data_IF_661255843685
#
_entry.id   IF_661255843685
#
_cell.length_a   1.000
_cell.length_b   1.000
_cell.length_c   1.000
_cell.angle_alpha   90.00
_cell.angle_beta   90.00
_cell.angle_gamma   90.00
#
_symmetry.space_group_name_H-M   'P 1'
#
loop_
_entity.id
_entity.type
_entity.pdbx_description
1 polymer ?
#
# COMPACT_ATOMS: atom_id res chain seq x y z
N UNK A 1 -22.16 -27.82 -25.11
CA UNK A 1 -22.73 -26.99 -24.52
C UNK A 1 -22.27 -27.19 -22.67
N UNK A 2 -21.07 -27.17 -22.22
CA UNK A 2 -20.81 -27.03 -20.94
C UNK A 2 -20.83 -25.83 -20.42
N UNK A 3 -21.41 -25.66 -19.04
CA UNK A 3 -21.60 -24.32 -18.14
C UNK A 3 -20.47 -23.48 -17.56
N UNK A 4 -20.16 -22.56 -18.01
CA UNK A 4 -19.00 -21.81 -17.62
C UNK A 4 -19.35 -21.44 -16.03
N UNK A 5 -20.24 -21.82 -15.72
CA UNK A 5 -20.62 -21.69 -13.75
C UNK A 5 -19.32 -22.57 -12.62
N UNK A 6 -19.12 -23.47 -13.61
CA UNK A 6 -18.96 -24.50 -12.73
C UNK A 6 -17.16 -24.13 -12.13
N UNK A 7 -16.54 -23.30 -13.25
CA UNK A 7 -14.87 -23.17 -13.06
C UNK A 7 -15.13 -22.22 -11.91
N UNK A 8 -15.74 -21.04 -11.66
CA UNK A 8 -15.79 -19.67 -11.12
C UNK A 8 -15.80 -20.03 -10.14
N UNK A 9 -16.57 -21.21 -9.17
CA UNK A 9 -17.09 -21.76 -8.08
C UNK A 9 -15.72 -22.32 -7.59
N UNK A 10 -15.11 -22.72 -7.80
CA UNK A 10 -13.85 -23.50 -7.78
C UNK A 10 -12.42 -22.53 -7.47
N UNK A 11 -12.75 -21.49 -8.68
CA UNK A 11 -11.34 -20.59 -8.26
C UNK A 11 -12.14 -19.35 -6.55
N UNK A 12 -13.07 -18.80 -7.01
CA UNK A 12 -13.38 -18.04 -5.16
C UNK A 12 -13.41 -19.18 -4.36
N UNK A 13 -13.34 -20.33 -4.74
CA UNK A 13 -13.38 -21.76 -3.22
C UNK A 13 -11.90 -21.77 -2.89
N UNK A 14 -10.79 -20.92 -4.00
CA UNK A 14 -9.33 -21.55 -3.59
C UNK A 14 -8.95 -20.02 -2.91
N UNK A 15 -9.07 -18.87 -2.93
CA UNK A 15 -9.21 -17.98 -2.22
C UNK A 15 -9.46 -17.90 -0.96
N UNK A 16 -11.17 -18.79 -0.86
CA UNK A 16 -11.49 -18.34 0.15
C UNK A 16 -11.34 -19.75 1.73
N UNK A 17 -10.86 -20.79 0.21
CA UNK A 17 -10.21 -21.75 1.12
C UNK A 17 -8.57 -21.80 1.57
N UNK A 18 -7.76 -20.67 0.78
CA UNK A 18 -6.85 -20.10 1.02
C UNK A 18 -6.82 -18.98 2.57
N UNK A 19 -7.52 -18.01 2.37
CA UNK A 19 -8.67 -16.93 3.86
C UNK A 19 -8.78 -18.53 4.90
N UNK A 20 -9.46 -19.41 4.73
CA UNK A 20 -10.30 -20.50 5.34
C UNK A 20 -9.18 -21.87 5.46
N UNK A 21 -8.29 -22.40 5.11
CA UNK A 21 -7.06 -22.94 5.14
C UNK A 21 -6.03 -22.38 6.53
N UNK A 22 -6.16 -20.74 6.66
CA UNK A 22 -5.51 -19.91 7.19
C UNK A 22 -6.39 -20.20 9.08
N UNK A 23 -7.57 -20.47 8.60
CA UNK A 23 -8.57 -20.64 9.74
C UNK A 23 -8.10 -21.93 10.41
N UNK A 24 -7.73 -23.00 10.43
CA UNK A 24 -7.58 -24.23 10.66
C UNK A 24 -6.33 -24.67 11.25
N UNK A 25 -5.58 -23.56 11.52
CA UNK A 25 -4.42 -24.12 12.81
C UNK A 25 -4.43 -23.44 13.81
N UNK A 26 -5.26 -22.29 14.18
CA UNK A 26 -4.63 -21.38 15.36
C UNK A 26 -5.92 -22.06 16.12
N UNK A 27 -5.94 -23.10 17.55
CA UNK A 27 -5.57 -23.31 18.46
C UNK A 27 -4.36 -23.83 18.93
N UNK A 28 -4.17 -23.11 20.20
CA UNK A 28 -2.72 -23.54 21.07
C UNK A 28 -1.84 -24.02 20.58
N UNK A 29 -0.56 -22.54 20.61
CA UNK A 29 0.46 -22.59 20.86
C UNK A 29 1.21 -21.11 21.27
N UNK A 30 0.86 -20.68 21.98
CA UNK A 30 1.66 -19.79 23.12
C UNK A 30 2.14 -19.72 24.11
N UNK A 31 3.50 -20.77 24.20
CA UNK A 31 4.64 -20.55 25.33
C UNK A 31 6.01 -20.00 24.49
N UNK A 32 6.66 -18.88 25.23
CA UNK A 32 7.73 -18.85 24.76
C UNK A 32 8.81 -19.78 24.98
N UNK A 33 9.74 -19.78 23.94
CA UNK A 33 11.40 -20.16 24.42
C UNK A 33 12.20 -19.39 22.72
N UNK A 34 12.97 -18.42 23.12
CA UNK A 34 13.58 -18.26 22.55
C UNK A 34 15.35 -18.94 22.26
N UNK A 35 16.12 -19.16 21.45
CA UNK A 35 17.20 -18.61 20.80
C UNK A 35 17.60 -18.72 19.49
N UNK A 36 18.76 -17.83 18.83
CA UNK A 36 18.98 -18.33 17.11
C UNK A 36 18.96 -17.43 16.28
N UNK A 37 19.75 -16.79 16.33
CA UNK A 37 20.30 -15.36 14.96
C UNK A 37 19.07 -14.09 15.55
N UNK A 38 20.41 -13.39 15.70
CA UNK A 38 20.11 -12.10 15.93
C UNK A 38 19.99 -11.33 14.27
N UNK A 39 18.48 -11.10 14.26
CA UNK A 39 17.59 -9.92 14.10
C UNK A 39 17.32 -8.82 14.40
N UNK A 40 17.34 -7.73 14.26
CA UNK A 40 16.74 -7.12 15.39
C UNK A 40 15.46 -6.51 14.88
N UNK A 41 14.26 -7.06 15.76
CA UNK A 41 13.06 -6.87 15.06
C UNK A 41 12.86 -5.27 14.54
N UNK A 42 12.57 -5.27 13.41
CA UNK A 42 12.20 -3.02 13.00
C UNK A 42 11.78 -3.32 11.62
N UNK A 43 11.80 -2.41 11.18
CA UNK A 43 11.11 -2.06 9.88
C UNK A 43 13.01 -1.32 9.86
N UNK A 44 13.25 -1.84 8.37
CA UNK A 44 14.64 -0.90 7.66
C UNK A 44 14.29 0.53 7.19
N UNK A 45 15.76 0.92 7.98
CA UNK A 45 15.40 2.21 7.06
C UNK A 45 15.55 2.75 5.74
N UNK A 46 15.37 3.76 5.26
CA UNK A 46 15.94 4.38 3.94
C UNK A 46 17.55 4.18 3.20
N UNK A 47 17.64 3.54 2.62
CA UNK A 47 19.07 3.70 1.94
C UNK A 47 19.50 4.59 0.96
N UNK A 48 18.54 5.47 0.81
CA UNK A 48 19.12 6.65 0.27
C UNK A 48 19.80 7.89 0.58
N UNK A 49 20.13 8.78 0.05
CA UNK A 49 21.10 9.55 1.29
C UNK A 49 19.73 10.96 1.54
N UNK A 50 18.36 10.98 1.60
CA UNK A 50 17.70 11.97 2.08
C UNK A 50 17.52 11.27 3.53
N UNK A 51 17.42 11.91 4.61
CA UNK A 51 16.82 11.89 5.89
C UNK A 51 15.09 11.93 5.26
N UNK A 52 14.47 11.17 6.13
CA UNK A 52 13.15 11.03 5.50
C UNK A 52 11.96 11.41 6.63
N UNK A 53 11.01 12.67 6.69
CA UNK A 53 9.66 13.22 7.37
C UNK A 53 8.89 12.03 6.77
N UNK A 54 7.86 12.24 7.40
CA UNK A 54 6.40 11.83 7.18
C UNK A 54 5.32 12.57 8.34
N UNK A 55 4.02 12.96 7.79
CA UNK A 55 2.91 13.36 8.26
C UNK A 55 1.57 12.42 7.58
N UNK A 56 0.72 12.98 8.41
CA UNK A 56 -0.50 12.61 8.03
C UNK A 56 -1.37 13.78 7.56
N UNK A 57 -1.92 13.96 6.43
CA UNK A 57 -2.79 14.72 5.79
C UNK A 57 -3.91 14.33 5.38
N UNK A 58 -4.72 14.80 5.89
CA UNK A 58 -6.64 14.72 5.70
C UNK A 58 -7.41 15.87 5.08
N UNK A 59 -7.66 15.60 3.75
CA UNK A 59 -8.13 17.01 3.10
C UNK A 59 -9.40 17.09 2.55
N UNK A 60 -10.28 17.86 3.21
CA UNK A 60 -11.80 17.38 3.41
C UNK A 60 -12.03 16.32 4.15
N UNK A 61 -12.66 16.68 5.31
CA UNK A 61 -13.08 16.07 6.55
C UNK A 61 -14.16 14.99 5.97
N UNK A 62 -15.00 14.47 5.50
CA UNK A 62 -15.77 14.04 4.52
C UNK A 62 -14.96 12.47 4.77
N UNK A 63 -15.97 11.13 4.14
CA UNK A 63 -15.54 10.36 3.53
C UNK A 63 -15.52 10.30 1.98
N UNK A 64 -15.51 11.33 1.74
CA UNK A 64 -14.90 11.43 0.03
C UNK A 64 -14.03 12.10 0.02
N UNK A 65 -13.41 12.99 1.21
CA UNK A 65 -12.25 13.73 1.24
C UNK A 65 -10.77 12.50 1.20
N UNK A 66 -9.85 13.37 1.08
CA UNK A 66 -8.22 12.52 0.47
C UNK A 66 -7.75 12.46 1.69
N UNK A 67 -7.11 10.97 2.15
CA UNK A 67 -6.73 10.87 3.31
C UNK A 67 -4.98 9.90 3.02
N UNK A 68 -4.17 10.50 3.72
CA UNK A 68 -2.69 9.64 2.85
C UNK A 68 -1.99 10.26 4.31
N UNK A 69 -1.17 9.09 4.21
CA UNK A 69 0.37 9.27 5.08
C UNK A 69 1.58 9.73 3.96
N UNK A 70 2.05 11.03 3.98
CA UNK A 70 3.14 11.38 2.90
C UNK A 70 4.31 11.34 4.14
N UNK A 71 5.35 10.40 2.55
CA UNK A 71 6.66 10.54 3.37
C UNK A 71 7.61 11.44 1.99
N UNK A 72 8.68 12.27 3.06
CA UNK A 72 9.09 12.95 1.97
C UNK A 72 10.77 13.43 2.65
N UNK A 73 11.71 13.62 1.36
CA UNK A 73 12.84 13.89 2.21
C UNK A 73 12.89 15.41 3.53
N UNK A 74 13.33 15.14 4.09
CA UNK A 74 13.42 16.08 5.45
C UNK A 74 14.72 16.60 5.78
N UNK A 75 14.82 17.47 6.75
CA UNK A 75 15.85 18.39 7.38
C UNK A 75 15.72 17.40 8.78
N UNK A 76 16.61 16.57 8.88
CA UNK A 76 16.27 15.61 9.92
C UNK A 76 16.81 16.68 11.15
N UNK A 77 15.39 17.19 12.34
CA UNK A 77 16.23 17.93 13.10
C UNK A 77 16.64 16.56 14.68
N UNK A 78 17.74 17.27 15.52
CA UNK A 78 18.28 16.83 16.58
C UNK A 78 17.20 16.25 17.50
N UNK A 79 16.89 15.24 17.59
CA UNK A 79 15.74 14.22 18.80
C UNK A 79 14.54 14.14 18.22
N UNK A 80 14.80 13.89 16.51
CA UNK A 80 13.41 13.70 15.82
C UNK A 80 12.38 12.96 16.07
N UNK A 81 11.36 13.23 16.56
CA UNK A 81 10.31 11.84 17.13
C UNK A 81 9.63 10.71 16.13
N UNK A 82 9.92 9.86 16.17
CA UNK A 82 9.42 8.65 15.45
C UNK A 82 8.35 8.03 15.90
N UNK A 83 7.31 8.09 14.55
CA UNK A 83 5.97 8.17 14.78
C UNK A 83 5.68 6.37 14.84
N UNK A 84 4.53 5.93 15.79
CA UNK A 84 4.28 4.61 15.72
C UNK A 84 3.87 3.82 14.60
N UNK A 85 4.00 2.75 14.39
CA UNK A 85 3.69 2.11 13.10
C UNK A 85 2.52 1.93 12.52
N UNK A 86 1.68 1.75 13.87
CA UNK A 86 0.17 1.51 14.20
C UNK A 86 -0.67 2.58 14.53
N UNK A 87 -1.10 4.14 14.55
CA UNK A 87 -0.78 4.98 15.32
C UNK A 87 -1.96 5.13 16.15
N UNK A 88 -2.73 4.04 16.26
CA UNK A 88 -3.94 3.85 17.61
C UNK A 88 -4.70 2.54 17.49
N UNK A 89 -5.36 2.42 18.53
CA UNK A 89 -5.94 1.01 19.02
C UNK A 89 -7.35 0.41 17.62
N UNK A 90 -8.09 1.46 16.95
CA UNK A 90 -8.73 0.89 16.25
C UNK A 90 -8.75 0.78 14.76
N UNK A 91 -7.41 0.54 14.44
CA UNK A 91 -6.34 -0.22 13.35
C UNK A 91 -6.22 -2.06 13.67
N UNK A 92 -5.61 -1.81 15.12
CA UNK A 92 -6.00 -3.21 15.06
C UNK A 92 -7.11 -3.96 15.71
N UNK A 93 -8.00 -3.16 16.31
CA UNK A 93 -9.45 -3.84 15.61
C UNK A 93 -10.03 -4.22 14.81
N UNK A 94 -9.33 -3.07 13.94
CA UNK A 94 -9.68 -3.47 12.30
C UNK A 94 -9.14 -4.79 11.56
N UNK A 95 -8.06 -5.24 11.95
CA UNK A 95 -6.66 -6.41 11.52
C UNK A 95 -7.56 -7.43 12.68
N UNK A 96 -8.30 -7.09 13.80
CA UNK A 96 -9.02 -8.47 14.06
C UNK A 96 -9.90 -9.40 13.41
N UNK A 97 -11.05 -8.08 12.67
CA UNK A 97 -12.43 -7.81 12.45
C UNK A 97 -11.84 -8.67 10.82
N UNK A 98 -10.46 -8.37 10.02
CA UNK A 98 -10.82 -9.01 9.02
C UNK A 98 -10.06 -10.02 9.09
N UNK A 99 -9.26 -10.57 10.08
CA UNK A 99 -8.73 -11.92 10.18
C UNK A 99 -9.82 -12.58 11.21
N UNK A 100 -11.03 -12.16 11.23
CA UNK A 100 -12.04 -12.96 12.09
C UNK A 100 -11.72 -13.55 13.67
N UNK A 101 -11.22 -12.89 14.19
CA UNK A 101 -10.70 -12.75 15.51
C UNK A 101 -11.01 -11.82 16.77
N UNK A 102 -11.21 -12.68 17.87
CA UNK A 102 -12.51 -11.59 18.98
C UNK A 102 -11.29 -10.09 18.98
N UNK A 103 -12.25 -9.08 18.79
CA UNK A 103 -11.61 -8.09 18.96
C UNK A 103 -10.70 -7.65 20.09
N UNK A 104 -11.26 -7.91 21.17
CA UNK A 104 -10.84 -7.76 22.89
C UNK A 104 -9.39 -8.34 23.27
N UNK A 105 -9.20 -9.70 22.67
CA UNK A 105 -8.30 -10.55 23.02
C UNK A 105 -6.71 -10.39 21.93
N UNK A 106 -7.24 -10.24 20.61
CA UNK A 106 -6.31 -9.80 19.55
C UNK A 106 -5.83 -8.59 20.06
N UNK A 107 -7.21 -7.54 19.85
CA UNK A 107 -6.43 -6.08 20.22
C UNK A 107 -4.99 -5.45 21.20
N UNK A 108 -5.57 -6.32 22.29
CA UNK A 108 -3.90 -7.06 23.64
C UNK A 108 -2.86 -7.56 23.29
N UNK A 109 -3.41 -8.52 22.57
CA UNK A 109 -2.32 -9.39 21.62
C UNK A 109 -1.84 -8.58 21.06
N UNK A 110 -2.34 -7.98 19.46
CA UNK A 110 -1.59 -7.50 18.52
C UNK A 110 -0.67 -5.91 18.95
N UNK A 111 -1.62 -5.18 20.05
CA UNK A 111 -0.69 -4.09 20.73
C UNK A 111 0.10 -4.31 21.64
N UNK A 112 0.18 -5.63 21.88
CA UNK A 112 1.19 -6.27 23.65
C UNK A 112 1.93 -6.43 22.18
N UNK A 113 1.83 -7.01 20.86
CA UNK A 113 3.20 -7.48 19.86
C UNK A 113 3.73 -6.42 19.05
N UNK A 114 2.90 -5.24 18.48
CA UNK A 114 3.43 -4.24 17.69
C UNK A 114 2.96 -2.94 18.78
N UNK A 115 2.44 -2.61 19.13
CA UNK A 115 1.99 -1.21 19.83
C UNK A 115 3.19 -0.37 19.68
N UNK A 116 4.11 -0.65 20.23
CA UNK A 116 5.51 -0.13 20.51
C UNK A 116 6.33 0.10 19.13
N UNK A 117 6.40 -0.70 18.52
CA UNK A 117 7.02 -0.50 16.80
C UNK A 117 6.79 0.97 16.45
N UNK A 118 8.47 1.80 16.11
CA UNK A 118 7.83 2.77 15.48
C UNK A 118 8.66 2.91 13.85
N UNK A 119 8.18 3.84 12.82
CA UNK A 119 8.96 3.37 11.66
C UNK A 119 9.97 4.22 11.54
N UNK A 120 11.63 4.38 11.06
CA UNK A 120 12.21 4.98 10.77
C UNK A 120 12.02 5.95 10.19
N UNK A 121 10.97 7.62 10.28
CA UNK A 121 11.01 8.55 9.47
C UNK A 121 10.99 9.26 10.79
N UNK A 122 10.52 10.85 10.35
CA UNK A 122 10.93 11.93 11.55
C UNK A 122 8.93 12.32 11.03
N UNK A 123 8.91 12.25 12.50
CA UNK A 123 7.39 13.22 12.56
C UNK A 123 7.54 14.42 12.65
N UNK A 124 6.34 14.46 11.28
CA UNK A 124 6.16 16.50 11.28
C UNK A 124 7.51 17.21 10.99
N UNK A 125 8.53 16.49 10.65
CA UNK A 125 10.01 16.79 10.64
C UNK A 125 9.77 18.39 8.95
N UNK A 126 10.57 19.19 9.31
CA UNK A 126 10.61 20.33 7.70
C UNK A 126 10.92 19.67 6.85
N UNK A 127 9.99 19.85 5.42
CA UNK A 127 10.48 19.56 4.56
C UNK A 127 11.96 20.15 4.16
N UNK A 128 12.83 19.40 3.48
CA UNK A 128 13.75 19.32 2.58
C UNK A 128 13.22 20.17 1.11
N UNK A 129 13.98 21.46 0.99
CA UNK A 129 13.27 22.32 -0.06
C UNK A 129 15.24 22.45 -0.96
N UNK A 130 15.19 21.23 -1.77
CA UNK A 130 16.20 21.42 -2.28
C UNK A 130 16.04 20.71 -4.31
N UNK A 131 15.47 21.49 -4.54
CA UNK A 131 14.29 21.02 -5.64
C UNK A 131 13.65 21.00 -5.84
N UNK A 132 12.90 20.13 -6.99
CA UNK A 132 11.73 19.41 -7.73
C UNK A 132 11.71 17.75 -6.91
N UNK A 133 10.40 17.53 -6.36
CA UNK A 133 10.62 15.58 -6.15
C UNK A 133 9.81 15.21 -7.13
N UNK A 134 10.00 13.94 -7.52
CA UNK A 134 8.97 13.44 -8.49
C UNK A 134 8.09 12.76 -7.44
N UNK A 135 7.14 12.13 -7.83
CA UNK A 135 5.65 12.05 -6.78
C UNK A 135 5.13 10.20 -7.18
N UNK A 136 4.98 9.63 -6.30
CA UNK A 136 4.41 8.59 -6.00
C UNK A 136 3.45 8.29 -5.17
N UNK A 137 2.04 8.22 -6.11
CA UNK A 137 1.17 7.87 -5.08
C UNK A 137 0.87 6.38 -5.43
N UNK A 138 0.83 5.89 -3.47
CA UNK A 138 1.06 4.37 -3.04
C UNK A 138 -0.16 4.23 -2.72
N UNK A 139 -0.94 2.92 -3.36
CA UNK A 139 -2.18 2.18 -2.86
C UNK A 139 -2.09 0.67 -2.18
N UNK A 140 -2.56 0.75 -1.07
CA UNK A 140 -2.54 -0.59 0.39
C UNK A 140 -3.22 -1.19 -0.51
N UNK A 141 -3.11 -3.24 0.13
CA UNK A 141 -3.77 -3.94 0.00
C UNK A 141 -5.02 -4.33 0.44
N UNK A 142 -5.98 -5.43 0.40
CA UNK A 142 -7.31 -5.60 1.45
C UNK A 142 -6.68 -5.82 2.47
N UNK A 143 -7.37 -5.20 3.28
CA UNK A 143 -7.41 -5.77 5.26
C UNK A 143 -6.01 -4.42 5.72
N UNK A 144 -5.05 -4.03 4.33
CA UNK A 144 -4.33 -2.80 5.02
C UNK A 144 -4.89 -1.53 4.84
N UNK A 145 -3.72 -0.74 5.58
CA UNK A 145 -4.42 0.91 5.69
C UNK A 145 -2.74 1.54 5.41
N UNK A 146 -2.84 3.15 5.40
CA UNK A 146 -1.72 3.63 4.68
C UNK A 146 -0.33 3.39 5.59
N UNK A 147 -0.09 2.96 6.36
CA UNK A 147 1.08 2.96 7.37
C UNK A 147 1.38 1.42 7.39
N UNK A 148 1.21 0.42 6.57
CA UNK A 148 1.35 -1.05 6.51
C UNK A 148 2.60 -1.08 5.64
N UNK A 149 3.10 -0.15 4.53
CA UNK A 149 4.19 -0.09 3.29
C UNK A 149 5.35 0.71 4.00
N UNK A 150 5.66 1.22 5.21
CA UNK A 150 6.89 2.22 5.76
C UNK A 150 7.71 1.97 4.95
N UNK A 151 8.25 0.72 4.99
CA UNK A 151 9.55 0.18 4.18
C UNK A 151 9.89 0.20 3.04
N UNK A 152 8.97 1.16 2.18
CA UNK A 152 8.75 0.80 0.69
C UNK A 152 8.41 2.05 0.17
N UNK A 153 7.56 3.25 1.30
CA UNK A 153 7.83 4.49 0.89
C UNK A 153 8.85 5.17 1.64
N UNK A 154 9.35 4.61 2.87
CA UNK A 154 10.70 5.19 3.43
C UNK A 154 12.07 5.28 2.06
N UNK A 155 11.85 4.26 2.21
CA UNK A 155 12.92 3.89 0.48
C UNK A 155 12.91 5.15 -0.41
N UNK A 156 11.39 4.94 -0.86
CA UNK A 156 11.33 5.70 -1.99
C UNK A 156 11.60 7.19 -1.58
N UNK A 157 11.26 7.54 -0.61
CA UNK A 157 11.30 8.99 0.30
C UNK A 157 12.96 8.89 0.27
N UNK A 158 13.35 8.44 0.68
CA UNK A 158 15.30 8.92 1.15
C UNK A 158 15.75 8.70 -0.53
N UNK A 159 15.68 8.42 -1.26
CA UNK A 159 15.98 8.52 -2.94
C UNK A 159 15.37 10.10 -3.47
N UNK A 160 14.73 10.82 -2.71
CA UNK A 160 14.47 11.66 -3.01
C UNK A 160 12.77 11.34 -4.05
N UNK A 161 11.85 11.05 -3.23
CA UNK A 161 10.76 10.96 -3.93
C UNK A 161 9.65 11.58 -3.34
N UNK A 162 8.83 12.00 -3.67
CA UNK A 162 7.51 12.59 -2.21
C UNK A 162 6.38 11.41 -2.34
N UNK A 163 5.99 10.80 -1.35
CA UNK A 163 5.01 9.62 -1.79
C UNK A 163 3.78 10.12 -0.87
N UNK A 164 3.08 9.60 -1.24
CA UNK A 164 2.11 9.53 -0.68
C UNK A 164 1.11 8.26 -0.62
N UNK A 165 0.94 7.47 0.30
CA UNK A 165 0.25 6.55 1.00
C UNK A 165 -1.00 6.60 1.05
N UNK A 166 -2.06 6.15 -0.20
CA UNK A 166 -3.49 6.78 0.30
C UNK A 166 -4.35 5.71 1.27
N UNK A 167 -4.59 6.19 2.54
CA UNK A 167 -5.65 5.24 2.80
C UNK A 167 -7.21 5.41 2.09
N UNK A 168 -7.72 4.05 1.77
CA UNK A 168 -9.09 3.98 1.25
C UNK A 168 -10.30 3.65 1.91
N UNK A 169 -11.15 4.20 1.67
CA UNK A 169 -12.52 4.51 2.00
C UNK A 169 -13.61 4.05 1.72
N UNK A 170 -13.33 2.59 0.65
CA UNK A 170 -14.02 1.22 -0.40
C UNK A 170 -14.41 0.62 0.81
N UNK A 171 -14.03 0.54 2.24
CA UNK A 171 -14.33 -0.67 3.03
C UNK A 171 -13.32 -2.02 2.87
N UNK A 172 -12.11 -1.12 2.29
CA UNK A 172 -10.90 -2.64 1.80
C UNK A 172 -9.97 -2.33 2.94
N UNK A 173 -10.00 -1.21 3.43
CA UNK A 173 -8.98 -1.20 4.41
C UNK A 173 -9.73 -2.14 5.86
N UNK A 174 -8.91 -2.27 6.81
CA UNK A 174 -8.94 -2.81 8.05
C UNK A 174 -9.67 -2.27 9.23
N UNK A 175 -9.43 -0.73 8.90
CA UNK A 175 -9.97 0.35 9.62
C UNK A 175 -9.69 1.26 8.71
N UNK A 176 -10.74 2.73 8.60
CA UNK A 176 -10.44 4.21 8.03
C UNK A 176 -10.74 5.08 9.13
N UNK A 177 -10.44 5.93 9.41
CA UNK A 177 -11.60 7.04 9.84
C UNK A 177 -11.85 8.04 8.97
N UNK A 178 -12.89 9.04 9.19
CA UNK A 178 -13.00 10.29 8.86
C UNK A 178 -13.77 11.33 9.86
N UNK A 179 -14.62 12.88 9.78
CA UNK A 179 -14.73 13.42 10.48
C UNK A 179 -16.44 13.83 9.77
N UNK A 180 -17.64 13.72 10.51
CA UNK A 180 -18.45 14.43 9.99
C UNK A 180 -19.31 15.91 11.12
N UNK A 181 -19.57 16.29 10.70
CA UNK A 181 -20.48 17.88 11.36
C UNK A 181 -21.24 16.86 12.41
N UNK A 182 -21.18 17.45 13.74
CA UNK A 182 -22.41 17.18 14.70
C UNK A 182 -23.59 17.77 14.33
N UNK A 183 -24.65 16.44 14.34
CA UNK A 183 -26.06 17.08 14.38
C UNK A 183 -26.55 18.42 14.90
N UNK A 184 -27.58 18.82 15.29
CA UNK A 184 -28.06 20.19 15.77
C UNK A 184 -28.53 19.66 17.13
N UNK A 185 -28.83 18.43 17.56
CA UNK A 185 -29.31 17.39 18.48
C UNK A 185 -27.85 17.21 19.03
N UNK A 186 -26.86 16.93 18.21
CA UNK A 186 -25.20 16.83 19.31
C UNK A 186 -24.81 18.02 20.08
N UNK A 187 -24.93 19.06 19.51
CA UNK A 187 -24.52 20.10 19.84
C UNK A 187 -25.46 20.93 20.80
N UNK A 188 -26.37 20.55 20.49
CA UNK A 188 -27.23 20.88 21.76
C UNK A 188 -27.26 20.27 23.15
N UNK A 189 -26.80 18.78 23.14
CA UNK A 189 -26.64 18.13 24.34
C UNK A 189 -25.29 18.45 24.84
N UNK A 190 -24.10 18.84 23.73
CA UNK A 190 -22.74 19.54 24.33
C UNK A 190 -22.53 21.16 25.10
N UNK A 191 -22.28 21.29 26.18
CA UNK A 191 -22.66 22.43 26.88
C UNK A 191 -21.50 23.16 26.55
N UNK A 192 -21.31 23.62 25.42
CA UNK A 192 -19.90 24.41 25.16
C UNK A 192 -20.27 24.51 23.74
N UNK A 193 -20.68 26.10 23.44
CA UNK A 193 -21.09 27.00 22.52
C UNK A 193 -19.75 27.62 22.30
N UNK A 194 -19.07 27.15 21.41
CA UNK A 194 -17.62 27.48 20.67
C UNK A 194 -18.06 27.07 19.49
N UNK A 195 -18.02 28.48 18.72
CA UNK A 195 -17.38 28.43 16.93
C UNK A 195 -15.75 27.70 16.71
N UNK A 196 -15.65 26.23 16.84
CA UNK A 196 -14.08 25.96 16.34
C UNK A 196 -14.33 24.57 15.61
N UNK A 197 -12.99 23.77 15.77
CA UNK A 197 -13.23 22.72 15.06
C UNK A 197 -13.55 21.43 15.79
N UNK A 198 -14.21 21.69 16.76
CA UNK A 198 -14.84 20.92 18.13
C UNK A 198 -16.35 20.61 17.54
N UNK A 199 -16.44 21.37 16.28
CA UNK A 199 -17.79 20.81 15.72
C UNK A 199 -18.01 18.81 14.95
N UNK A 200 -16.33 18.74 14.82
CA UNK A 200 -16.25 17.14 14.01
C UNK A 200 -16.09 16.45 14.99
N UNK A 201 -16.83 14.86 14.72
CA UNK A 201 -16.67 14.25 14.92
C UNK A 201 -16.23 12.93 14.46
N UNK A 202 -15.02 12.47 14.93
CA UNK A 202 -14.43 11.43 14.46
C UNK A 202 -15.37 10.21 14.11
N UNK A 203 -15.66 9.35 12.64
CA UNK A 203 -16.23 8.51 12.63
C UNK A 203 -15.32 7.47 11.78
N UNK A 204 -15.61 6.05 12.49
CA UNK A 204 -14.57 4.81 12.33
C UNK A 204 -15.65 3.90 11.43
N UNK A 205 -14.45 3.27 10.03
CA UNK A 205 -15.00 2.98 9.06
C UNK A 205 -14.49 1.48 8.86
N UNK A 206 -15.18 0.29 9.57
CA UNK A 206 -13.86 -0.71 9.42
C UNK A 206 -14.47 -1.67 7.96
N UNK A 207 -13.44 -2.43 7.83
CA UNK A 207 -13.39 -3.51 6.87
C UNK A 207 -14.86 -4.33 6.94
N UNK A 208 -15.70 -4.53 5.50
CA UNK A 208 -16.73 -4.63 5.22
C UNK A 208 -16.35 -5.97 4.42
N UNK A 209 -16.21 -7.72 5.35
CA UNK A 209 -16.82 -8.96 4.70
C UNK A 209 -17.96 -8.49 3.49
N UNK A 210 -17.40 -9.08 2.16
CA UNK A 210 -17.97 -9.31 1.14
C UNK A 210 -19.53 -10.91 1.41
N UNK A 211 -20.37 -10.51 1.31
CA UNK A 211 -21.53 -11.56 1.57
C UNK A 211 -21.93 -12.86 1.02
N UNK A 212 -22.48 -13.24 1.23
CA UNK A 212 -22.66 -14.49 0.68
C UNK A 212 -23.84 -14.56 -1.10
N UNK A 213 -24.13 -13.57 -0.82
CA UNK A 213 -25.48 -13.50 -1.14
C UNK A 213 -24.82 -12.23 -2.49
N UNK A 214 -23.61 -11.47 -2.32
CA UNK A 214 -23.48 -10.41 -3.13
C UNK A 214 -22.72 -11.18 -4.18
N UNK A 215 -22.11 -10.53 -4.99
CA UNK A 215 -21.66 -10.79 -6.32
C UNK A 215 -20.14 -10.14 -5.93
N UNK A 216 -19.18 -11.06 -5.21
CA UNK A 216 -18.00 -10.33 -5.28
C UNK A 216 -17.51 -9.53 -5.93
N UNK A 217 -17.33 -10.39 -7.62
CA UNK A 217 -16.77 -9.12 -8.43
C UNK A 217 -17.33 -8.11 -8.68
N UNK A 218 -18.71 -7.93 -8.75
CA UNK A 218 -19.48 -6.57 -8.56
C UNK A 218 -18.79 -5.19 -7.61
N UNK A 219 -18.64 -5.65 -6.39
CA UNK A 219 -18.47 -5.48 -4.89
C UNK A 219 -16.58 -4.87 -5.04
N UNK A 220 -16.35 -6.19 -5.62
CA UNK A 220 -14.57 -5.60 -5.92
C UNK A 220 -13.71 -4.98 -6.89
N UNK A 221 -14.63 -4.65 -7.91
CA UNK A 221 -14.98 -3.78 -9.20
C UNK A 221 -15.11 -2.48 -8.97
N UNK A 222 -16.24 -2.43 -7.94
CA UNK A 222 -16.88 -1.12 -7.55
C UNK A 222 -15.88 -0.47 -6.67
N UNK A 223 -15.21 -0.70 -6.08
CA UNK A 223 -14.02 -0.65 -4.79
C UNK A 223 -12.92 -0.10 -5.42
N UNK A 224 -12.54 -1.26 -6.42
CA UNK A 224 -11.27 -1.38 -7.30
C UNK A 224 -11.34 0.35 -8.72
N UNK A 225 -12.70 0.75 -8.91
CA UNK A 225 -12.61 2.06 -9.14
C UNK A 225 -12.75 3.16 -8.54
N UNK A 226 -13.39 2.83 -7.09
CA UNK A 226 -13.30 4.26 -5.98
C UNK A 226 -11.98 4.20 -5.79
N UNK A 227 -11.20 3.30 -5.40
CA UNK A 227 -9.75 3.64 -5.21
C UNK A 227 -8.56 4.44 -5.85
N UNK A 228 -9.49 3.74 -7.13
CA UNK A 228 -8.61 5.02 -8.26
C UNK A 228 -8.84 6.04 -8.40
N UNK A 229 -10.10 6.39 -8.21
CA UNK A 229 -10.60 8.10 -7.67
C UNK A 229 -10.09 8.50 -6.85
N UNK A 230 -9.59 7.52 -5.54
CA UNK A 230 -9.19 8.38 -4.15
C UNK A 230 -7.60 8.35 -4.53
N UNK A 231 -6.98 7.71 -5.54
CA UNK A 231 -5.56 7.81 -6.11
C UNK A 231 -5.32 9.46 -6.55
N UNK A 232 -6.55 9.27 -7.52
CA UNK A 232 -6.69 10.54 -8.18
C UNK A 232 -7.01 12.02 -7.84
N UNK A 233 -7.46 11.93 -6.55
CA UNK A 233 -8.10 12.82 -5.49
C UNK A 233 -6.58 13.04 -4.82
N UNK A 234 -6.38 12.11 -4.63
CA UNK A 234 -4.81 12.20 -3.40
C UNK A 234 -3.65 13.55 -4.53
N UNK A 235 -3.46 12.71 -5.92
CA UNK A 235 -2.69 13.27 -6.81
C UNK A 235 -3.48 15.13 -7.11
N UNK A 236 -4.31 15.23 -7.18
CA UNK A 236 -4.72 16.77 -7.30
C UNK A 236 -4.54 17.35 -6.00
N UNK A 237 -4.95 17.06 -4.74
CA UNK A 237 -4.73 17.81 -3.68
C UNK A 237 -3.44 17.76 -3.16
N UNK A 238 -1.78 16.82 -3.86
CA UNK A 238 -0.72 17.45 -3.94
C UNK A 238 -0.48 18.58 -5.05
N UNK A 239 -0.96 18.27 -6.27
CA UNK A 239 -0.78 19.63 -7.70
C UNK A 239 -1.15 20.19 -7.18
N UNK A 240 -2.72 20.81 -6.08
CA UNK A 240 -3.23 21.91 -5.34
C UNK A 240 -1.76 22.68 -4.31
N UNK A 241 -1.63 21.48 -3.07
CA UNK A 241 -0.31 21.94 -2.80
C UNK A 241 0.93 22.61 -2.90
N UNK A 242 1.30 21.99 -3.89
CA UNK A 242 2.26 22.67 -5.26
C UNK A 242 2.13 24.06 -6.00
N UNK A 243 0.66 23.93 -6.19
CA UNK A 243 0.38 25.15 -6.61
C UNK A 243 0.02 26.81 -5.32
N UNK A 244 0.65 26.51 -4.39
CA UNK A 244 0.33 27.20 -3.18
C UNK A 244 -0.94 27.29 -2.55
N UNK A 245 -2.14 26.84 -3.23
CA UNK A 245 -3.26 26.90 -2.79
C UNK A 245 -3.36 26.54 -1.22
N UNK A 246 -4.14 27.35 -0.38
CA UNK A 246 -4.62 27.41 0.24
C UNK A 246 -5.52 25.97 1.15
N UNK A 247 -5.24 24.86 1.72
CA UNK A 247 -5.61 23.46 1.56
C UNK A 247 -5.23 23.46 3.25
N UNK A 248 -6.40 23.10 4.13
CA UNK A 248 -6.57 22.81 5.37
C UNK A 248 -6.16 21.24 5.78
N UNK A 249 -5.08 20.80 6.49
CA UNK A 249 -5.22 19.82 6.64
C UNK A 249 -6.08 19.56 8.00
N UNK A 250 -7.20 18.52 8.08
CA UNK A 250 -7.92 18.15 9.08
C UNK A 250 -7.87 17.72 10.34
N UNK A 251 -6.25 16.75 10.10
CA UNK A 251 -5.46 16.79 11.52
C UNK A 251 -4.58 17.89 12.19
N UNK A 252 -4.65 18.87 11.66
CA UNK A 252 -3.87 19.92 12.52
C UNK A 252 -1.99 19.62 12.80
N UNK A 253 -1.66 18.64 11.97
CA UNK A 253 -0.31 18.22 12.18
C UNK A 253 0.70 19.62 12.46
N UNK A 254 1.89 19.17 13.13
CA UNK A 254 3.26 19.99 13.23
C UNK A 254 3.49 20.63 11.92
N UNK A 255 3.14 19.53 10.96
CA UNK A 255 4.16 20.29 9.55
C UNK A 255 3.35 21.54 9.04
N UNK A 256 4.08 22.07 8.38
CA UNK A 256 3.93 23.10 7.49
C UNK A 256 3.98 22.78 5.82
N UNK A 257 2.53 23.00 5.59
CA UNK A 257 1.58 22.81 3.96
C UNK A 257 2.55 23.04 3.18
N UNK A 258 2.78 24.65 3.66
CA UNK A 258 3.18 25.97 2.42
C UNK A 258 4.70 25.56 2.11
N UNK A 259 5.26 24.48 3.14
CA UNK A 259 6.47 24.31 2.58
C UNK A 259 6.66 23.49 1.34
N UNK A 260 5.32 22.72 0.48
CA UNK A 260 4.98 22.15 -0.29
C UNK A 260 5.00 22.84 -1.84
N UNK A 261 4.93 23.94 -1.34
CA UNK A 261 4.84 25.17 -2.74
C UNK A 261 5.67 25.08 -3.41
N UNK A 262 5.95 24.48 -5.24
CA UNK A 262 6.32 24.36 -6.28
C UNK A 262 7.91 23.63 -6.00
N UNK A 263 7.34 22.38 -4.70
CA UNK A 263 8.41 21.59 -4.54
C UNK A 263 8.45 19.89 -5.18
N UNK A 264 7.05 19.88 -6.18
CA UNK A 264 6.73 18.78 -6.68
C UNK A 264 6.97 18.71 -8.53
N UNK A 265 7.70 17.69 -8.72
CA UNK A 265 7.97 17.65 -10.23
C UNK A 265 6.68 17.23 -11.08
N UNK A 266 5.51 18.08 -11.22
CA UNK A 266 4.39 17.24 -11.88
C UNK A 266 4.44 16.34 -13.12
N UNK A 267 5.29 16.80 -13.82
CA UNK A 267 6.37 15.83 -15.14
C UNK A 267 6.55 14.41 -15.18
N UNK A 268 6.80 14.03 -13.45
CA UNK A 268 7.14 12.93 -12.89
C UNK A 268 6.59 11.94 -12.24
N UNK A 269 5.64 11.90 -12.29
CA UNK A 269 4.35 11.42 -11.28
C UNK A 269 4.14 10.19 -11.76
N UNK A 270 4.61 8.43 -10.86
CA UNK A 270 4.10 7.33 -10.92
C UNK A 270 3.30 7.04 -9.85
N UNK A 271 2.10 6.14 -10.02
CA UNK A 271 1.86 4.85 -8.88
C UNK A 271 2.34 3.63 -8.75
N UNK A 272 1.93 3.22 -7.13
CA UNK A 272 2.62 2.02 -6.97
C UNK A 272 1.56 1.45 -5.89
N UNK A 273 1.20 -0.15 -6.03
CA UNK A 273 0.50 -0.36 -4.89
C UNK A 273 0.67 -1.86 -5.05
N UNK A 274 0.36 -2.29 -4.04
CA UNK A 274 0.47 -4.12 -3.48
C UNK A 274 -0.98 -4.70 -3.23
N UNK A 275 -0.32 -5.83 -4.06
CA UNK A 275 -2.37 -6.76 -3.61
C UNK A 275 -3.79 -6.11 -4.56
N UNK A 276 -4.34 -5.58 -3.75
CA UNK A 276 -5.62 -4.85 -4.23
C UNK A 276 -5.31 -3.48 -5.09
N UNK A 277 -3.88 -3.25 -4.42
CA UNK A 277 -3.60 -1.62 -4.64
C UNK A 277 -2.79 -1.62 -5.94
N UNK A 278 -2.43 -2.92 -6.42
CA UNK A 278 -1.61 -3.32 -7.52
C UNK A 278 -2.86 -3.48 -8.33
N UNK A 279 -4.08 -3.87 -8.30
CA UNK A 279 -4.98 -3.93 -9.27
C UNK A 279 -5.10 -2.17 -9.29
N UNK A 280 -5.70 -1.04 -8.18
CA UNK A 280 -5.75 -0.29 -8.05
C UNK A 280 -4.70 1.08 -9.48
N UNK A 281 -3.71 0.22 -9.07
CA UNK A 281 -2.71 1.10 -10.21
C UNK A 281 -3.18 0.22 -11.86
N UNK A 282 -3.26 -0.51 -11.74
CA UNK A 282 -3.77 -0.83 -13.24
C UNK A 282 -5.27 0.04 -13.88
N UNK A 283 -5.97 0.08 -12.76
CA UNK A 283 -7.35 0.87 -12.67
C UNK A 283 -6.97 2.54 -12.81
N UNK A 284 -5.98 3.02 -11.78
CA UNK A 284 -5.64 4.30 -12.40
C UNK A 284 -4.97 4.73 -13.65
N UNK A 285 -4.08 3.98 -14.30
CA UNK A 285 -3.39 4.30 -15.42
C UNK A 285 -4.24 3.82 -16.30
N UNK A 286 -5.15 3.29 -16.36
CA UNK A 286 -6.65 3.82 -17.83
C UNK A 286 -7.11 4.57 -17.24
N UNK A 287 -7.43 5.24 -16.30
CA UNK A 287 -8.27 6.58 -15.91
C UNK A 287 -7.73 7.91 -15.60
N UNK A 288 -6.26 8.03 -15.93
CA UNK A 288 -5.49 9.24 -15.41
C UNK A 288 -3.93 8.83 -16.24
N UNK A 289 -4.04 10.23 -17.39
CA UNK A 289 -2.72 10.05 -18.36
C UNK A 289 -1.75 10.82 -17.26
N UNK A 290 -1.76 11.67 -16.43
CA UNK A 290 -0.90 12.50 -15.23
C UNK A 290 0.18 11.32 -14.83
N UNK A 291 -0.49 9.96 -14.71
CA UNK A 291 0.63 8.61 -14.03
C UNK A 291 1.35 8.95 -15.05
N UNK A 292 2.56 8.57 -15.43
CA UNK A 292 3.85 8.12 -16.41
C UNK A 292 4.17 6.29 -16.13
N UNK A 293 4.03 6.27 -15.36
CA UNK A 293 4.15 4.75 -15.16
C UNK A 293 3.79 4.32 -14.17
N UNK A 294 3.66 3.02 -13.90
CA UNK A 294 3.23 2.10 -12.38
C UNK A 294 3.71 0.88 -12.66
N UNK A 295 3.58 0.70 -11.14
CA UNK A 295 4.33 -0.27 -10.30
C UNK A 295 3.62 -1.55 -9.66
N UNK A 296 3.19 -2.38 -9.94
CA UNK A 296 2.40 -3.71 -9.69
C UNK A 296 2.75 -4.43 -8.94
N UNK A 297 2.98 -4.79 -7.26
CA UNK A 297 3.50 -5.42 -6.20
C UNK A 297 2.25 -6.52 -6.12
N UNK A 298 2.87 -8.34 -6.73
CA UNK A 298 1.82 -8.67 -6.65
C UNK A 298 0.12 -8.82 -6.65
N UNK A 299 0.06 -8.43 -7.31
CA UNK A 299 -1.40 -7.70 -7.86
C UNK A 299 -2.37 -8.41 -7.71
N UNK A 300 -3.46 -8.47 -7.41
CA UNK A 300 -4.09 -9.10 -7.48
C UNK A 300 -5.71 -9.01 -8.32
N UNK A 301 -5.55 -9.52 -9.46
CA UNK A 301 -6.25 -9.05 -10.97
C UNK A 301 -7.35 -9.52 -11.00
N UNK A 302 -7.91 -9.83 -9.77
CA UNK A 302 -9.56 -10.48 -10.22
C UNK A 302 -10.37 -9.23 -9.94
N UNK A 303 -10.57 -7.86 -9.25
CA UNK A 303 -11.03 -6.76 -9.36
C UNK A 303 -11.68 -5.87 -10.74
N UNK A 304 -10.50 -6.08 -11.32
CA UNK A 304 -10.50 -5.72 -12.65
C UNK A 304 -11.75 -6.36 -13.70
N UNK A 305 -12.15 -5.42 -14.51
CA UNK A 305 -13.16 -5.65 -15.86
C UNK A 305 -12.01 -5.61 -17.14
N UNK A 306 -12.56 -6.30 -18.13
CA UNK A 306 -11.82 -6.50 -19.57
C UNK A 306 -11.63 -5.07 -20.08
N UNK A 307 -12.25 -4.55 -20.13
CA UNK A 307 -12.11 -3.39 -20.44
C UNK A 307 -11.53 -2.25 -20.00
N UNK A 308 -10.74 -2.70 -18.98
CA UNK A 308 -9.46 -1.59 -18.12
C UNK A 308 -8.36 -1.68 -19.14
N UNK A 309 -8.14 -3.18 -19.79
CA UNK A 309 -6.82 -3.39 -20.05
C UNK A 309 -6.05 -2.96 -21.38
N UNK A 310 -7.10 -2.79 -22.44
CA UNK A 310 -6.64 -2.11 -23.25
C UNK A 310 -6.31 -0.74 -23.57
N UNK A 311 -6.97 -0.12 -22.14
CA UNK A 311 -6.78 1.55 -21.83
C UNK A 311 -6.03 1.95 -21.05
N UNK A 312 -4.82 1.05 -20.76
CA UNK A 312 -3.44 1.05 -19.82
C UNK A 312 -2.47 1.46 -20.79
N UNK A 313 -2.23 2.41 -21.66
CA UNK A 313 -0.80 3.21 -22.31
C UNK A 313 0.22 3.47 -22.05
N UNK A 314 0.66 3.60 -20.33
CA UNK A 314 2.05 3.72 -19.47
C UNK A 314 2.83 2.75 -19.82
N UNK A 315 4.12 2.67 -19.28
CA UNK A 315 4.53 1.69 -18.65
C UNK A 315 4.46 1.03 -17.52
N UNK A 316 4.32 -0.67 -17.40
CA UNK A 316 3.74 -1.16 -16.03
C UNK A 316 4.85 -2.13 -15.84
N UNK A 317 5.01 -2.43 -14.33
CA UNK A 317 5.97 -3.07 -14.22
C UNK A 317 5.23 -3.98 -13.05
N UNK A 318 4.81 -5.10 -13.13
CA UNK A 318 4.93 -6.22 -12.09
C UNK A 318 6.13 -7.00 -11.53
N UNK A 319 6.12 -6.79 -10.49
CA UNK A 319 6.93 -7.46 -9.25
C UNK A 319 5.79 -8.24 -8.47
N UNK A 320 6.13 -9.66 -8.32
CA UNK A 320 5.51 -10.99 -7.97
C UNK A 320 6.38 -11.68 -6.55
N UNK A 321 5.60 -12.10 -5.53
CA UNK A 321 5.95 -13.26 -5.17
C UNK A 321 6.11 -14.94 -5.86
N UNK A 322 6.43 -15.50 -4.88
CA UNK A 322 7.05 -16.51 -5.85
C UNK A 322 5.24 -17.44 -5.40
N UNK A 323 5.18 -17.14 -4.48
CA UNK A 323 4.17 -18.11 -3.76
C UNK A 323 2.77 -17.95 -3.65
N UNK A 324 2.48 -16.83 -4.05
CA UNK A 324 0.88 -15.91 -4.10
C UNK A 324 0.58 -16.24 -5.81
N UNK A 325 0.74 -16.33 -7.00
CA UNK A 325 0.97 -15.99 -7.61
C UNK A 325 -0.14 -17.45 -8.56
N UNK A 326 -1.25 -17.37 -9.20
CA UNK A 326 -1.58 -18.62 -10.00
C UNK A 326 -1.94 -18.55 -11.17
N UNK A 327 -2.25 -19.72 -12.23
CA UNK A 327 -2.63 -19.41 -13.38
C UNK A 327 -3.74 -17.96 -14.01
N UNK A 328 -4.77 -18.39 -13.60
CA UNK A 328 -6.26 -17.03 -14.01
C UNK A 328 -5.45 -15.81 -13.58
N UNK A 329 -4.75 -15.38 -12.42
CA UNK A 329 -4.13 -14.02 -12.43
C UNK A 329 -3.01 -13.98 -13.33
N UNK A 330 -2.07 -14.48 -13.84
CA UNK A 330 -1.06 -14.27 -14.43
C UNK A 330 -1.37 -14.22 -16.02
N UNK A 331 -2.25 -14.92 -16.20
CA UNK A 331 -3.32 -14.61 -17.67
C UNK A 331 -3.89 -13.22 -17.54
N UNK A 332 -4.45 -12.79 -16.36
CA UNK A 332 -4.99 -11.47 -16.47
C UNK A 332 -3.97 -10.17 -16.53
N UNK A 333 -2.52 -10.37 -15.92
CA UNK A 333 -1.88 -9.76 -16.05
C UNK A 333 -1.31 -9.64 -17.55
N UNK A 334 -1.10 -10.65 -17.91
CA UNK A 334 -1.09 -10.67 -19.47
C UNK A 334 -1.51 -10.14 -20.75
N UNK A 335 -2.92 -9.75 -20.32
CA UNK A 335 -4.03 -9.42 -21.04
C UNK A 335 -3.38 -7.91 -21.35
N UNK A 336 -2.09 -6.97 -20.46
CA UNK A 336 -1.73 -5.88 -20.46
C UNK A 336 -0.43 -5.82 -21.35
N UNK A 337 -0.10 -7.25 -21.92
CA UNK A 337 0.74 -7.08 -22.85
C UNK A 337 0.82 -5.98 -24.17
N UNK A 338 1.58 -5.42 -24.19
CA UNK A 338 1.57 -4.64 -25.44
C UNK A 338 2.61 -4.49 -26.36
N UNK A 339 2.15 -4.68 -27.64
CA UNK A 339 3.45 -4.50 -28.71
C UNK A 339 4.19 -2.51 -28.35
N UNK A 340 3.43 -2.13 -27.53
CA UNK A 340 4.00 -0.32 -28.21
C UNK A 340 4.48 0.01 -26.57
N UNK A 341 3.61 -0.33 -25.49
CA UNK A 341 3.80 -0.07 -24.45
C UNK A 341 4.68 -1.01 -23.63
N UNK A 342 6.45 -0.69 -22.80
CA UNK A 342 6.74 -1.59 -21.76
C UNK A 342 6.47 -2.34 -21.08
N UNK A 343 6.02 -3.33 -20.98
CA UNK A 343 5.45 -4.61 -20.02
C UNK A 343 6.99 -4.93 -19.47
N UNK A 344 6.93 -5.44 -17.89
CA UNK A 344 8.05 -6.03 -17.44
C UNK A 344 7.33 -6.81 -16.27
N UNK A 345 7.91 -7.92 -15.93
CA UNK A 345 7.45 -8.89 -15.30
C UNK A 345 8.52 -9.79 -14.44
N UNK A 346 8.78 -9.50 -12.61
CA UNK A 346 9.62 -10.70 -12.03
C UNK A 346 9.37 -11.16 -11.38
N UNK A 347 9.73 -12.57 -10.73
CA UNK A 347 9.22 -12.80 -9.57
C UNK A 347 10.34 -12.96 -8.40
N UNK A 348 9.85 -12.29 -7.19
CA UNK A 348 11.05 -12.86 -6.43
C UNK A 348 11.09 -14.47 -5.71
N UNK A 349 12.28 -15.01 -5.51
CA UNK A 349 12.21 -16.58 -5.25
C UNK A 349 12.06 -16.55 -3.70
N UNK A 350 11.48 -17.28 -3.24
CA UNK A 350 11.13 -18.03 -1.83
C UNK A 350 10.19 -16.64 -1.18
N UNK A 351 9.88 -15.90 -1.69
CA UNK A 351 8.81 -14.90 -1.30
C UNK A 351 7.38 -15.16 -1.07
N UNK A 352 6.18 -14.64 -0.17
CA UNK A 352 5.41 -15.22 0.01
C UNK A 352 4.73 -13.69 -0.35
N UNK A 353 3.01 -13.79 -0.10
CA UNK A 353 2.80 -12.04 -0.20
C UNK A 353 2.65 -11.09 0.40
N UNK A 354 2.85 -11.35 1.88
CA UNK A 354 3.09 -10.74 2.86
C UNK A 354 5.02 -10.20 2.85
N UNK A 355 5.72 -10.19 2.36
CA UNK A 355 6.70 -10.13 2.10
C UNK A 355 6.68 -8.71 1.31
N UNK A 356 5.83 -8.13 0.88
CA UNK A 356 5.88 -6.53 0.70
C UNK A 356 5.37 -5.43 1.96
N UNK A 357 4.18 -5.91 2.59
CA UNK A 357 4.08 -5.47 3.78
C UNK A 357 5.12 -5.53 5.04
N UNK A 358 5.07 -4.01 5.85
CA UNK A 358 5.81 -4.42 6.80
C UNK A 358 5.58 -5.37 7.81
N UNK A 359 4.76 -6.09 8.18
CA UNK A 359 4.29 -6.84 8.89
C UNK A 359 5.46 -8.09 8.74
N UNK A 360 6.45 -8.68 7.69
CA UNK A 360 7.20 -9.05 7.33
C UNK A 360 8.56 -9.15 8.38
N UNK A 361 8.61 -7.45 8.69
CA UNK A 361 10.35 -7.43 9.84
C UNK A 361 10.01 -7.40 11.16
N UNK A 362 8.32 -7.45 11.40
CA UNK A 362 7.88 -7.44 12.81
C UNK A 362 7.80 -8.67 13.24
N UNK A 363 7.77 -9.74 12.72
CA UNK A 363 7.80 -11.29 13.42
C UNK A 363 8.60 -12.09 13.49
N UNK A 364 9.07 -12.49 14.55
CA UNK A 364 10.29 -13.34 14.93
C UNK A 364 10.33 -14.28 13.75
N UNK A 365 11.47 -14.82 13.16
CA UNK A 365 11.71 -16.05 12.40
C UNK A 365 10.47 -16.92 12.70
N UNK A 366 10.50 -17.81 13.25
CA UNK A 366 9.79 -19.14 13.81
C UNK A 366 7.68 -18.56 13.45
N UNK A 367 7.53 -17.35 14.10
CA UNK A 367 6.48 -16.82 14.00
C UNK A 367 5.97 -16.61 12.46
N UNK A 368 7.02 -15.75 12.40
CA UNK A 368 6.80 -14.94 10.79
C UNK A 368 6.76 -16.44 9.86
N UNK A 369 7.69 -17.94 9.59
CA UNK A 369 7.14 -18.57 8.86
C UNK A 369 6.11 -19.41 8.86
N UNK A 370 5.55 -19.75 10.39
CA UNK A 370 4.29 -20.38 11.07
C UNK A 370 3.27 -19.75 10.38
N UNK A 371 3.41 -18.40 10.85
CA UNK A 371 2.04 -17.39 10.14
C UNK A 371 1.92 -17.25 8.33
N UNK A 372 3.39 -17.50 8.03
CA UNK A 372 3.33 -16.95 6.64
C UNK A 372 3.68 -15.92 6.51
N UNK A 373 3.76 -14.54 7.50
CA UNK A 373 4.38 -13.58 7.29
C UNK A 373 6.04 -13.49 7.07
N UNK A 374 6.33 -14.94 6.68
CA UNK A 374 7.74 -14.86 5.90
C UNK A 374 8.02 -15.82 5.18
N UNK A 375 9.04 -15.82 4.25
CA UNK A 375 9.17 -16.43 3.36
C UNK A 375 10.25 -17.19 3.41
N UNK A 376 11.07 -17.93 2.31
CA UNK A 376 12.10 -18.34 2.65
C UNK A 376 13.29 -17.14 2.44
N UNK A 377 13.30 -17.06 1.97
CA UNK A 377 14.41 -15.00 1.48
C UNK A 377 14.32 -14.68 3.28
N UNK A 378 15.20 -13.72 3.20
CA UNK A 378 15.51 -13.07 4.13
C UNK A 378 14.77 -12.13 3.79
N UNK A 379 13.76 -11.27 4.61
CA UNK A 379 12.88 -10.10 4.17
C UNK A 379 13.48 -9.03 3.75
N UNK A 380 14.56 -8.58 4.48
CA UNK A 380 15.57 -7.19 3.67
C UNK A 380 15.81 -7.57 2.31
N UNK A 381 16.22 -8.34 1.93
CA UNK A 381 17.12 -9.00 0.56
C UNK A 381 15.78 -8.99 -0.25
N UNK A 382 14.64 -9.10 0.27
CA UNK A 382 13.35 -9.43 -0.47
C UNK A 382 12.92 -8.37 -0.78
N UNK A 383 13.14 -7.55 0.19
CA UNK A 383 12.59 -5.61 0.18
C UNK A 383 13.44 -4.78 -0.74
N UNK A 384 14.64 -5.14 -1.19
CA UNK A 384 15.54 -4.58 -1.03
C UNK A 384 15.49 -4.97 -3.15
N UNK A 385 15.58 -6.11 -3.16
CA UNK A 385 15.76 -6.17 -4.54
C UNK A 385 13.72 -5.67 -5.50
N UNK A 386 13.15 -5.68 -4.60
CA UNK A 386 11.55 -4.91 -4.71
C UNK A 386 11.88 -3.51 -5.25
N UNK A 387 12.64 -2.91 -4.23
CA UNK A 387 12.50 -1.07 -4.33
C UNK A 387 14.04 -0.58 -5.27
N UNK A 388 15.00 -1.55 -5.03
CA UNK A 388 15.90 -1.67 -6.12
C UNK A 388 15.45 -1.64 -7.71
N UNK A 389 14.74 -2.47 -8.03
CA UNK A 389 14.11 -3.31 -9.52
C UNK A 389 12.77 -1.98 -9.66
N UNK A 390 12.37 -1.23 -8.29
CA UNK A 390 11.32 0.03 -8.69
C UNK A 390 12.07 0.95 -8.97
N UNK A 391 13.09 1.43 -8.22
CA UNK A 391 13.51 2.25 -8.64
C UNK A 391 14.30 2.89 -9.58
N UNK A 392 14.88 1.41 -10.82
CA UNK A 392 15.02 1.38 -11.93
C UNK A 392 14.69 1.77 -12.94
N UNK A 393 12.99 1.28 -12.84
CA UNK A 393 11.91 1.03 -13.37
C UNK A 393 11.67 2.69 -13.32
N UNK A 394 11.44 3.15 -12.13
CA UNK A 394 11.06 4.49 -12.38
C UNK A 394 11.73 5.39 -12.39
N UNK A 395 12.94 5.83 -12.59
CA UNK A 395 14.24 6.16 -13.09
C UNK A 395 13.99 6.19 -14.96
N UNK A 396 14.10 5.01 -15.47
CA UNK A 396 13.38 4.81 -16.76
C UNK A 396 12.53 5.46 -17.63
N UNK A 397 11.58 5.50 -16.72
CA UNK A 397 10.23 5.92 -17.66
C UNK A 397 9.80 7.34 -16.66
N UNK A 398 10.46 7.82 -15.92
CA UNK A 398 9.98 9.26 -15.59
C UNK A 398 11.58 9.91 -15.51
N UNK A 399 12.47 9.58 -16.67
CA UNK A 399 13.54 10.60 -16.84
C UNK A 399 14.24 11.16 -15.44
N UNK A 400 14.60 10.12 -14.62
CA UNK A 400 15.52 10.91 -14.02
C UNK A 400 16.81 10.97 -13.94
N UNK A 401 17.28 12.27 -13.17
CA UNK A 401 18.81 12.07 -13.28
C UNK A 401 19.35 11.41 -12.06
N UNK A 402 20.05 10.67 -12.15
CA UNK A 402 20.08 9.57 -10.34
C UNK A 402 20.51 8.14 -11.25
N UNK A 403 21.79 7.36 -10.52
CA UNK A 403 22.04 6.25 -10.93
C UNK A 403 21.69 5.00 -10.48
N UNK A 404 20.15 5.38 -10.30
CA UNK A 404 18.81 4.10 -10.37
C UNK A 404 19.30 2.72 -11.51
N UNK A 405 19.88 3.21 -12.46
CA UNK A 405 20.06 2.28 -13.87
C UNK A 405 21.39 1.51 -13.56
N UNK A 406 22.18 1.42 -12.33
CA UNK A 406 22.76 0.37 -11.98
C UNK A 406 21.77 -1.12 -11.81
N UNK A 407 21.05 -0.81 -11.39
CA UNK A 407 19.76 -2.25 -11.22
C UNK A 407 18.70 -2.23 -12.09
N UNK A 408 18.74 -1.45 -13.43
CA UNK A 408 18.34 -2.18 -14.33
C UNK A 408 18.61 -3.74 -15.05
N UNK A 409 19.59 -4.41 -14.75
CA UNK A 409 19.62 -6.13 -14.64
C UNK A 409 18.09 -6.61 -13.97
N UNK A 410 18.16 -6.21 -13.12
CA UNK A 410 16.64 -6.23 -11.89
C UNK A 410 15.59 -6.31 -12.43
N UNK A 411 15.23 -5.25 -13.46
CA UNK A 411 14.00 -5.35 -14.02
C UNK A 411 13.92 -6.23 -14.90
N UNK A 412 14.84 -6.92 -15.41
CA UNK A 412 14.66 -7.83 -16.45
C UNK A 412 14.96 -9.17 -15.72
N UNK A 413 15.21 -9.54 -14.88
CA UNK A 413 15.21 -10.64 -13.78
C UNK A 413 16.55 -11.56 -13.86
N UNK A 414 17.17 -10.35 -13.80
CA UNK A 414 18.74 -10.72 -13.86
C UNK A 414 19.32 -10.65 -12.45
N UNK A 415 18.72 -11.74 -11.57
CA UNK A 415 19.58 -11.89 -9.93
C UNK A 415 19.57 -13.48 -9.63
N UNK A 416 20.45 -13.67 -9.18
CA UNK A 416 19.79 -15.20 -8.47
C UNK A 416 18.68 -15.64 -7.90
N UNK A 417 18.40 -14.78 -6.82
CA UNK A 417 16.86 -14.58 -6.29
C UNK A 417 15.71 -14.01 -7.10
N UNK A 418 15.69 -13.77 -8.59
CA UNK A 418 14.20 -13.60 -9.03
C UNK A 418 14.25 -14.59 -10.26
N UNK A 419 13.33 -14.78 -10.53
CA UNK A 419 12.57 -14.78 -11.93
C UNK A 419 12.15 -13.75 -13.06
N UNK A 420 12.91 -13.90 -14.15
CA UNK A 420 12.48 -13.54 -15.04
C UNK A 420 10.93 -13.61 -15.24
N UNK A 421 10.08 -13.11 -15.72
CA UNK A 421 8.75 -12.86 -15.91
C UNK A 421 7.56 -14.00 -14.49
N UNK A 422 7.60 -14.93 -14.37
CA UNK A 422 6.95 -15.99 -13.44
C UNK A 422 6.92 -17.19 -13.60
N UNK A 423 7.12 -18.28 -12.66
CA UNK A 423 7.36 -19.41 -12.48
C UNK A 423 6.23 -19.91 -12.53
N UNK A 424 4.85 -19.44 -12.95
CA UNK A 424 3.63 -20.36 -13.66
C UNK A 424 3.24 -20.19 -14.79
N UNK A 425 3.23 -21.33 -15.13
CA UNK A 425 2.90 -22.41 -16.63
C UNK A 425 1.34 -21.74 -17.09
N UNK A 426 1.46 -20.72 -17.99
CA UNK A 426 -0.03 -20.62 -18.33
C UNK A 426 -0.24 -21.21 -19.72
N UNK A 427 -1.22 -21.97 -19.97
CA UNK A 427 -1.60 -23.10 -21.29
C UNK A 427 -1.72 -21.29 -21.79
N UNK A 428 -1.02 -21.28 -23.22
CA UNK A 428 -1.69 -20.48 -24.27
C UNK A 428 -3.24 -20.88 -25.10
N UNK A 429 -4.48 -21.00 -24.04
CA UNK A 429 -5.41 -20.82 -24.98
C UNK A 429 -5.36 -19.65 -26.29
N UNK A 430 -5.55 -20.90 -27.16
CA UNK A 430 -5.66 -19.46 -28.49
C UNK A 430 -6.05 -18.39 -28.81
N UNK A 431 -4.89 -17.40 -28.80
CA UNK A 431 -5.35 -16.18 -29.40
C UNK A 431 -5.99 -15.87 -29.75
#
# INVERSE_FOLDING_TARGET
MFSRGGVIQLLVKRIYDWVKADQRRYTASLVAMGNGSSNQLGIPPGKGPEAVGCTDVMMDHTAQGSFFRLYYPCQEPEGAEKPDWIPCREYFNGLADFMKINRTLSERILNYLYGSFKIPACLDAPFKQSGKYPVVIFSHGLGAFRTLYSAICIELASQGFIVASVEHRDKSASATYYFHQKSQLEQAASKQSSPGPESLVKEWLYYTPVQQEDNEFSVRNKQVNQRADECILALEKLTQLNSGSPLQNVLQTKFDMSALENSMDLCRIAIVGHSFGGATVVKALSKEERFKCGIALDAWMFPLEDETFPRVKQPLFFINSEKFQWAGNISRMRKLDSPVAQRKMITIRGTVHQSFPDFTFLTGHWIGKLMKLKGEIDPEVAIDLSNQATLAFLQRHLRLDRNFDQWDPLIDGQDENLIKGTNITVLQSAM
#
